data_IF_470612855245
#
_entry.id   IF_470612855245
#
_cell.length_a   1.000
_cell.length_b   1.000
_cell.length_c   1.000
_cell.angle_alpha   90.00
_cell.angle_beta   90.00
_cell.angle_gamma   90.00
#
_symmetry.space_group_name_H-M   'P 1'
#
loop_
_entity.id
_entity.type
_entity.pdbx_description
1 polymer ?
#
# COMPACT_ATOMS: atom_id res chain seq x y z
N UNK A 1 18.71 -47.39 16.90
CA UNK A 1 19.79 -45.75 16.97
C UNK A 1 19.33 -45.27 16.12
N UNK A 2 18.30 -43.98 16.62
CA UNK A 2 17.76 -43.27 15.68
C UNK A 2 17.93 -41.67 16.40
N UNK A 3 18.35 -40.95 15.37
CA UNK A 3 18.76 -39.59 15.60
C UNK A 3 17.43 -38.92 14.91
N UNK A 4 17.24 -37.85 15.94
CA UNK A 4 16.33 -36.93 15.53
C UNK A 4 17.06 -35.96 14.82
N UNK A 5 16.12 -35.32 13.55
CA UNK A 5 16.65 -34.58 12.55
C UNK A 5 15.90 -33.00 13.21
N UNK A 6 16.57 -32.39 13.70
CA UNK A 6 16.56 -30.80 14.16
C UNK A 6 17.63 -30.02 13.03
N UNK A 7 16.63 -29.58 12.15
CA UNK A 7 16.92 -28.69 11.25
C UNK A 7 15.87 -27.50 10.48
N UNK A 8 14.26 -27.77 11.04
CA UNK A 8 13.67 -26.53 10.40
C UNK A 8 13.09 -24.77 10.52
N UNK A 9 13.81 -24.94 11.95
CA UNK A 9 14.08 -23.58 12.95
C UNK A 9 14.83 -21.99 12.12
N UNK A 10 16.03 -22.57 10.79
CA UNK A 10 16.81 -21.33 10.79
C UNK A 10 16.30 -20.71 9.43
N UNK A 11 15.58 -21.33 8.23
CA UNK A 11 15.09 -21.48 7.01
C UNK A 11 14.27 -19.73 6.87
N UNK A 12 13.17 -19.72 8.09
CA UNK A 12 11.80 -19.11 7.79
C UNK A 12 12.67 -17.79 8.84
N UNK A 13 13.26 -17.13 9.16
CA UNK A 13 14.23 -16.38 10.02
C UNK A 13 14.54 -15.40 9.34
N UNK A 14 15.68 -16.34 8.46
CA UNK A 14 16.22 -15.17 7.13
C UNK A 14 15.22 -14.90 6.22
N UNK A 15 13.83 -15.18 5.87
CA UNK A 15 13.07 -14.80 4.83
C UNK A 15 12.36 -13.52 5.14
N UNK A 16 12.30 -13.63 6.20
CA UNK A 16 11.66 -13.26 7.24
C UNK A 16 12.27 -11.50 7.32
N UNK A 17 13.45 -11.88 7.99
CA UNK A 17 14.20 -10.58 7.81
C UNK A 17 14.65 -9.84 6.60
N UNK A 18 14.79 -10.47 5.48
CA UNK A 18 14.75 -10.09 4.43
C UNK A 18 13.30 -8.86 3.83
N UNK A 19 12.08 -9.84 4.13
CA UNK A 19 11.27 -8.48 3.82
C UNK A 19 11.00 -7.73 4.61
N UNK A 20 11.27 -7.96 6.05
CA UNK A 20 11.21 -6.78 7.21
C UNK A 20 12.09 -5.85 6.41
N UNK A 21 13.60 -6.06 5.91
CA UNK A 21 14.18 -4.94 5.50
C UNK A 21 14.07 -4.31 4.34
N UNK A 22 13.06 -5.57 3.52
CA UNK A 22 12.36 -4.74 2.05
C UNK A 22 11.26 -3.51 2.65
N UNK A 23 10.26 -3.98 3.41
CA UNK A 23 9.13 -3.15 3.89
C UNK A 23 9.73 -1.86 4.48
N UNK A 24 11.08 -1.77 5.29
CA UNK A 24 11.49 -0.55 5.75
C UNK A 24 11.63 0.40 4.73
N UNK A 25 12.79 -0.50 4.08
CA UNK A 25 13.03 0.37 2.49
C UNK A 25 12.18 1.45 2.40
N UNK A 26 10.81 0.58 1.78
CA UNK A 26 9.85 1.36 1.09
C UNK A 26 9.19 1.93 2.17
N UNK A 27 9.07 1.67 3.33
CA UNK A 27 8.50 2.73 4.33
C UNK A 27 9.33 3.85 4.75
N UNK A 28 10.69 4.14 4.21
CA UNK A 28 11.35 5.01 4.18
C UNK A 28 11.24 5.99 2.93
N UNK A 29 10.81 5.54 1.75
CA UNK A 29 10.84 6.25 0.38
C UNK A 29 9.58 6.85 0.44
N UNK A 30 8.53 6.30 0.93
CA UNK A 30 7.19 6.62 1.49
C UNK A 30 7.40 8.18 2.63
N UNK A 31 7.86 8.15 3.33
CA UNK A 31 8.72 9.04 4.17
C UNK A 31 9.04 10.26 3.27
N UNK A 32 10.03 10.04 2.54
CA UNK A 32 10.67 10.88 2.14
C UNK A 32 10.28 11.33 0.69
N UNK A 33 8.96 11.18 0.26
CA UNK A 33 8.28 11.18 -0.62
C UNK A 33 7.05 12.38 -0.23
N UNK A 34 6.52 12.08 1.26
CA UNK A 34 5.64 12.45 1.87
C UNK A 34 6.55 14.72 2.47
N UNK A 35 7.64 14.13 3.04
CA UNK A 35 8.82 15.11 3.15
C UNK A 35 8.81 15.81 2.46
N UNK A 36 9.51 15.85 0.99
CA UNK A 36 9.59 16.57 -0.02
C UNK A 36 7.95 16.98 -0.91
N UNK A 37 6.84 16.55 -0.53
CA UNK A 37 5.24 16.83 -0.99
C UNK A 37 5.26 18.03 -0.08
N UNK A 38 5.47 17.80 1.06
CA UNK A 38 4.94 18.96 2.77
C UNK A 38 6.23 19.77 2.07
N UNK A 39 7.49 20.01 1.45
CA UNK A 39 8.14 20.93 0.98
C UNK A 39 7.85 21.92 0.00
N UNK A 40 7.38 21.01 -0.83
CA UNK A 40 6.88 22.14 -2.24
C UNK A 40 5.58 22.39 -1.72
N UNK A 41 4.72 21.71 -1.56
CA UNK A 41 3.28 22.50 -0.88
C UNK A 41 3.66 23.99 -0.12
N UNK A 42 4.84 24.15 0.97
CA UNK A 42 4.92 24.98 1.49
C UNK A 42 5.87 26.29 0.54
N UNK A 43 6.65 25.61 -0.02
CA UNK A 43 7.05 26.97 -1.44
C UNK A 43 6.17 27.49 -2.16
N UNK A 44 4.99 26.16 -3.02
CA UNK A 44 4.16 27.29 -3.33
C UNK A 44 3.10 28.07 -2.86
N UNK A 45 2.84 27.79 -1.44
CA UNK A 45 2.26 28.50 -0.35
C UNK A 45 3.00 30.05 -0.38
N UNK A 46 4.24 30.32 -0.36
CA UNK A 46 5.10 31.35 -0.04
C UNK A 46 5.04 31.78 -1.26
N UNK A 47 5.41 31.31 -2.43
CA UNK A 47 5.20 31.96 -4.02
C UNK A 47 3.89 32.76 -3.88
N UNK A 48 3.05 32.18 -3.68
CA UNK A 48 1.47 32.55 -3.77
C UNK A 48 1.03 33.97 -2.96
N UNK A 49 2.11 33.94 -1.89
CA UNK A 49 1.60 35.25 -1.20
C UNK A 49 2.39 36.21 -1.18
N UNK A 50 3.53 35.83 -2.05
CA UNK A 50 4.59 36.62 -2.48
C UNK A 50 3.82 37.76 -3.86
N UNK A 51 3.29 36.48 -4.82
CA UNK A 51 2.52 37.19 -5.87
C UNK A 51 1.55 38.40 -5.53
N UNK A 52 0.72 37.46 -4.12
CA UNK A 52 -0.38 38.04 -3.94
C UNK A 52 -0.08 39.78 -3.81
N UNK A 53 0.61 40.04 -2.43
CA UNK A 53 1.58 41.14 -2.56
C UNK A 53 2.06 41.78 -3.40
N UNK A 54 2.66 41.78 -4.48
CA UNK A 54 3.12 42.38 -5.47
C UNK A 54 2.17 42.75 -6.35
N UNK A 55 1.01 42.10 -6.52
CA UNK A 55 -0.22 42.18 -7.33
C UNK A 55 -0.56 43.32 -6.59
N UNK A 56 -0.75 43.75 -5.41
CA UNK A 56 -1.42 44.60 -4.16
C UNK A 56 -0.52 45.65 -4.43
N UNK A 57 0.47 45.80 -4.38
CA UNK A 57 1.53 46.94 -4.43
C UNK A 57 2.16 47.86 -5.95
N UNK A 58 1.71 46.97 -6.91
CA UNK A 58 2.56 47.25 -8.50
C UNK A 58 1.57 47.67 -9.37
N UNK A 59 0.27 47.11 -9.06
CA UNK A 59 -1.12 47.42 -9.74
C UNK A 59 -0.97 46.89 -11.56
N UNK A 60 0.49 46.08 -11.55
CA UNK A 60 0.98 45.99 -13.29
C UNK A 60 1.86 44.47 -12.92
N UNK A 61 1.45 43.47 -14.02
CA UNK A 61 2.43 42.35 -13.76
C UNK A 61 4.26 42.46 -14.58
N UNK A 62 4.54 42.41 -13.56
CA UNK A 62 6.57 42.60 -13.73
C UNK A 62 6.94 41.66 -14.27
N UNK A 63 8.43 42.01 -15.06
CA UNK A 63 9.13 40.69 -15.48
C UNK A 63 9.56 39.83 -14.32
N UNK A 64 9.55 38.95 -14.13
CA UNK A 64 9.34 37.53 -13.23
C UNK A 64 8.30 37.03 -12.21
N UNK A 65 7.22 38.06 -12.55
CA UNK A 65 6.13 37.05 -12.57
C UNK A 65 5.21 36.11 -13.28
N UNK A 66 5.52 35.82 -14.37
CA UNK A 66 5.36 34.53 -14.85
C UNK A 66 6.61 33.39 -13.90
N UNK A 67 7.58 33.55 -13.54
CA UNK A 67 8.15 32.54 -12.66
C UNK A 67 7.60 32.27 -11.43
N UNK A 68 7.54 32.99 -10.60
CA UNK A 68 6.70 33.51 -9.31
C UNK A 68 5.74 32.71 -9.30
N UNK A 69 4.44 33.13 -10.79
CA UNK A 69 3.28 32.35 -11.07
C UNK A 69 3.52 31.02 -11.15
N UNK A 70 4.65 30.65 -11.44
CA UNK A 70 4.88 28.99 -12.08
C UNK A 70 5.14 28.41 -10.38
N UNK A 71 5.57 28.82 -9.60
CA UNK A 71 6.22 28.59 -8.39
C UNK A 71 4.98 28.75 -7.49
N UNK A 72 4.31 29.32 -7.40
CA UNK A 72 2.83 29.33 -6.91
C UNK A 72 2.01 28.22 -7.38
N UNK A 73 2.13 27.85 -8.61
CA UNK A 73 0.76 26.99 -9.04
C UNK A 73 1.35 25.39 -7.81
N UNK A 74 0.21 25.51 -7.41
CA UNK A 74 0.39 23.73 -6.28
C UNK A 74 0.46 22.94 -6.78
N UNK A 75 0.69 21.62 -6.50
CA UNK A 75 0.05 20.01 -6.92
C UNK A 75 -1.14 20.12 -7.34
N UNK A 76 -0.99 19.40 -8.61
CA UNK A 76 -1.93 18.77 -9.26
C UNK A 76 -2.64 17.34 -8.62
N UNK A 77 -4.43 17.55 -9.38
CA UNK A 77 -4.93 16.37 -8.21
C UNK A 77 -3.92 15.12 -8.44
N UNK A 78 -3.99 14.34 -9.34
CA UNK A 78 -3.02 13.50 -9.37
C UNK A 78 -1.65 13.42 -8.34
N UNK A 79 -0.72 13.78 -8.55
CA UNK A 79 -0.43 14.05 -7.47
C UNK A 79 -0.62 14.13 -6.26
N UNK A 80 -1.86 14.65 -5.58
CA UNK A 80 -2.09 14.42 -4.74
C UNK A 80 -2.93 13.06 -4.40
N UNK A 81 -3.43 12.42 -5.02
CA UNK A 81 -3.55 11.24 -5.36
C UNK A 81 -2.57 10.15 -5.20
N UNK A 82 -1.39 10.09 -5.47
CA UNK A 82 -0.27 9.93 -5.07
C UNK A 82 0.29 9.77 -4.28
N UNK A 83 0.29 10.55 -3.51
CA UNK A 83 0.77 10.81 -2.43
C UNK A 83 -0.09 10.68 -1.14
N UNK A 84 -1.27 10.77 -1.41
CA UNK A 84 -1.90 10.12 0.21
C UNK A 84 -2.51 8.40 -0.35
N UNK A 85 -1.90 7.78 -1.57
CA UNK A 85 -1.71 6.35 -1.52
C UNK A 85 -0.53 6.04 -0.76
N UNK A 86 0.69 6.97 -1.05
CA UNK A 86 1.68 6.83 -0.03
C UNK A 86 1.54 7.14 1.67
N UNK A 87 0.56 7.92 2.01
CA UNK A 87 0.12 7.65 2.83
C UNK A 87 -0.32 6.31 3.42
N UNK A 88 -1.55 5.31 2.84
CA UNK A 88 -2.32 3.97 3.00
C UNK A 88 -1.29 3.18 2.63
N UNK A 89 0.08 3.48 2.11
CA UNK A 89 1.06 2.66 1.96
C UNK A 89 2.08 2.42 3.38
N UNK A 90 2.27 3.53 3.95
CA UNK A 90 2.50 3.73 5.27
C UNK A 90 2.32 3.26 6.17
N UNK A 91 1.26 3.20 6.24
CA UNK A 91 -0.04 2.62 7.24
C UNK A 91 -0.08 1.48 7.19
N UNK A 92 -0.26 0.33 6.07
CA UNK A 92 0.25 -0.81 6.39
C UNK A 92 1.38 -1.28 6.46
N UNK A 93 2.55 -0.81 6.18
CA UNK A 93 3.66 -1.28 6.25
C UNK A 93 4.15 -1.25 8.03
N UNK A 94 3.88 0.15 8.47
CA UNK A 94 3.94 0.41 9.60
C UNK A 94 3.03 -0.63 10.87
N UNK A 95 1.30 -1.15 10.20
CA UNK A 95 1.03 -1.94 10.88
C UNK A 95 1.79 -3.54 10.71
N UNK A 96 2.09 -3.83 9.83
CA UNK A 96 3.18 -4.89 8.99
C UNK A 96 4.36 -4.90 9.94
N UNK A 97 5.05 -3.77 10.49
CA UNK A 97 6.47 -4.20 10.65
C UNK A 97 6.08 -3.23 12.25
N UNK A 98 5.11 -3.56 13.02
CA UNK A 98 5.08 -3.19 14.93
C UNK A 98 5.86 -3.97 15.16
N UNK A 99 6.08 -4.86 15.47
CA UNK A 99 6.66 -5.78 16.09
C UNK A 99 8.52 -5.59 16.03
N UNK A 100 9.10 -4.91 14.86
CA UNK A 100 10.28 -4.91 14.45
C UNK A 100 10.70 -3.59 14.45
N UNK A 101 9.91 -2.16 14.60
CA UNK A 101 10.53 -0.63 14.91
C UNK A 101 10.48 -0.49 16.38
N UNK A 102 11.07 -0.49 16.77
CA UNK A 102 10.87 0.61 18.30
C UNK A 102 10.85 1.87 18.18
N UNK A 103 12.30 2.54 17.33
CA UNK A 103 12.65 4.09 17.42
C UNK A 103 12.46 4.54 16.91
N UNK A 104 11.95 5.68 16.09
CA UNK A 104 10.34 5.49 16.77
C UNK A 104 9.09 4.21 16.35
N UNK A 105 8.33 3.73 17.55
CA UNK A 105 7.44 2.79 17.01
C UNK A 105 6.60 3.24 16.48
N UNK A 106 5.83 1.98 15.60
CA UNK A 106 4.56 1.85 14.97
C UNK A 106 3.98 2.76 15.31
N UNK A 107 3.19 2.94 16.81
CA UNK A 107 2.07 4.40 17.32
C UNK A 107 2.76 5.40 17.28
N UNK A 108 4.24 5.80 17.70
CA UNK A 108 4.78 6.96 17.48
C UNK A 108 4.97 7.59 15.86
N UNK A 109 5.55 6.66 15.32
CA UNK A 109 5.23 6.85 13.86
C UNK A 109 3.76 7.17 12.71
N UNK A 110 2.39 6.64 13.42
CA UNK A 110 1.20 6.91 12.96
C UNK A 110 1.13 8.61 13.24
N UNK A 111 0.84 8.84 15.09
CA UNK A 111 1.31 10.55 15.43
C UNK A 111 1.65 11.48 14.26
N UNK A 112 2.91 11.32 14.05
CA UNK A 112 3.94 11.54 13.30
C UNK A 112 3.50 12.00 11.71
N UNK A 113 2.64 10.85 11.01
CA UNK A 113 2.29 10.91 9.83
C UNK A 113 0.72 11.71 10.13
N UNK A 114 0.17 12.22 10.98
CA UNK A 114 -1.43 12.77 11.06
C UNK A 114 -1.12 13.85 10.75
N UNK A 115 0.27 14.85 11.16
CA UNK A 115 0.25 15.90 11.34
C UNK A 115 0.78 15.96 9.17
N UNK A 116 1.42 15.92 8.54
CA UNK A 116 1.35 16.25 7.16
C UNK A 116 0.08 15.82 6.43
N UNK A 117 -0.21 14.38 6.94
CA UNK A 117 -1.32 14.22 6.63
C UNK A 117 -2.91 15.72 6.76
N UNK A 118 -2.76 15.73 7.51
CA UNK A 118 -3.59 17.38 7.96
C UNK A 118 -3.58 18.19 6.81
N UNK A 119 -2.23 18.68 6.64
CA UNK A 119 -1.74 19.44 5.90
C UNK A 119 -2.31 19.40 4.60
N UNK A 120 -1.79 18.29 3.92
CA UNK A 120 -2.21 17.66 2.38
C UNK A 120 -3.79 17.64 2.19
N UNK A 121 -4.13 17.37 2.62
CA UNK A 121 -6.07 16.79 2.92
C UNK A 121 -6.36 18.16 2.72
N UNK A 122 -6.04 18.84 3.53
CA UNK A 122 -6.28 20.80 3.78
C UNK A 122 -6.08 21.42 2.29
N UNK A 123 -4.59 21.21 2.07
CA UNK A 123 -4.34 21.53 0.29
C UNK A 123 -4.85 21.01 -0.79
N UNK A 124 -5.22 20.06 -0.64
CA UNK A 124 -6.34 18.78 -1.77
C UNK A 124 -7.61 19.35 -1.79
N UNK A 125 -7.82 19.62 -0.57
CA UNK A 125 -9.91 20.73 -0.38
C UNK A 125 -9.59 21.98 -1.11
N UNK A 126 -8.85 22.68 -0.68
CA UNK A 126 -8.37 23.89 -1.47
C UNK A 126 -8.00 24.31 -2.91
N UNK A 127 -7.41 22.80 -3.45
CA UNK A 127 -6.81 23.10 -4.91
C UNK A 127 -8.08 23.53 -6.03
N UNK A 128 -7.55 23.91 -6.60
CA UNK A 128 -8.52 24.49 -8.27
C UNK A 128 -8.15 23.56 -9.22
N UNK A 129 -9.39 22.40 -9.63
CA UNK A 129 -10.17 22.24 -8.64
C UNK A 129 -10.27 21.04 -7.48
N UNK A 130 -11.16 21.16 -6.66
CA UNK A 130 -10.82 20.33 -5.39
C UNK A 130 -10.62 19.27 -5.85
N UNK A 131 -9.91 18.44 -5.02
CA UNK A 131 -9.56 17.03 -4.86
C UNK A 131 -10.50 16.17 -3.74
N UNK A 132 -11.34 15.38 -3.87
CA UNK A 132 -11.80 14.87 -2.78
C UNK A 132 -10.72 12.98 -2.51
N UNK A 133 -10.29 13.64 -1.09
CA UNK A 133 -9.45 12.46 -0.46
C UNK A 133 -9.96 10.89 -0.32
N UNK A 134 -11.33 10.95 -0.46
CA UNK A 134 -11.83 9.69 -0.20
C UNK A 134 -12.29 8.98 -1.61
N UNK A 135 -11.98 9.52 -2.70
CA UNK A 135 -11.53 8.88 -3.89
C UNK A 135 -10.28 8.23 -4.28
N UNK A 136 -9.32 7.97 -3.36
CA UNK A 136 -8.00 7.39 -2.84
C UNK A 136 -8.21 6.17 -2.82
N UNK A 137 -8.31 4.64 -4.08
CA UNK A 137 -8.71 3.80 -3.30
C UNK A 137 -7.06 2.71 -3.32
N UNK A 138 -6.38 2.98 -4.05
CA UNK A 138 -5.18 1.87 -4.11
C UNK A 138 -3.69 2.37 -3.61
N UNK A 139 -2.67 1.88 -2.52
CA UNK A 139 -4.14 0.30 -2.01
C UNK A 139 -4.89 0.67 -0.84
N UNK A 140 -5.59 -0.14 -0.62
CA UNK A 140 -6.26 0.14 0.36
C UNK A 140 -5.48 -0.23 1.69
N UNK A 141 -6.21 0.32 3.13
CA UNK A 141 -6.02 -0.04 4.45
C UNK A 141 -6.07 -1.31 4.91
N UNK A 142 -4.96 -1.93 5.07
CA UNK A 142 -5.28 -3.66 5.75
C UNK A 142 -5.82 -3.50 6.98
N UNK A 143 -6.70 -4.78 7.16
CA UNK A 143 -7.23 -4.93 8.48
C UNK A 143 -6.26 -4.57 9.97
N UNK A 144 -4.79 -4.85 9.63
CA UNK A 144 -4.08 -4.81 10.86
C UNK A 144 -3.86 -3.11 10.91
N UNK A 145 -4.28 -2.65 9.81
CA UNK A 145 -3.67 -1.26 9.63
C UNK A 145 -4.71 -0.39 10.15
N UNK A 146 -6.28 -0.53 10.26
CA UNK A 146 -7.21 -0.61 10.49
C UNK A 146 -7.64 -0.48 11.79
N UNK A 147 -6.86 -1.77 12.49
CA UNK A 147 -6.75 -1.99 13.99
C UNK A 147 -5.94 -1.28 14.54
N UNK A 148 -4.50 -0.77 13.41
CA UNK A 148 -3.49 -0.09 14.44
C UNK A 148 -4.26 1.68 14.79
N UNK A 149 -4.72 2.03 13.16
CA UNK A 149 -5.04 3.23 13.49
C UNK A 149 -5.86 3.54 15.04
N UNK A 150 -7.23 2.47 14.57
CA UNK A 150 -8.51 2.68 15.69
C UNK A 150 -7.68 2.59 17.19
N UNK A 151 -6.44 1.80 17.67
CA UNK A 151 -5.50 1.82 18.79
C UNK A 151 -5.13 2.93 19.16
N UNK A 152 -4.19 3.58 18.21
CA UNK A 152 -3.15 4.72 18.63
C UNK A 152 -3.54 6.45 18.40
N UNK A 153 -4.74 6.48 17.30
CA UNK A 153 -4.95 7.48 17.04
C UNK A 153 -5.65 8.45 18.33
N UNK A 154 -5.04 9.55 18.70
CA UNK A 154 -5.69 10.92 19.28
C UNK A 154 -7.15 11.29 19.03
N UNK A 155 -7.92 11.80 19.86
CA UNK A 155 -9.48 11.83 19.31
C UNK A 155 -9.78 12.95 17.74
N UNK A 156 -8.54 14.18 17.74
CA UNK A 156 -8.34 14.54 16.20
C UNK A 156 -8.02 14.14 15.20
N UNK A 157 -7.45 13.02 15.38
CA UNK A 157 -6.63 12.14 14.29
C UNK A 157 -7.60 11.43 13.80
N UNK A 158 -8.36 10.59 14.97
CA UNK A 158 -9.23 9.99 14.43
C UNK A 158 -10.74 10.35 13.97
N UNK A 159 -11.04 11.90 14.01
CA UNK A 159 -11.72 12.48 13.61
C UNK A 159 -11.50 12.78 12.50
N UNK A 160 -10.16 13.17 11.68
CA UNK A 160 -9.36 13.38 10.69
C UNK A 160 -9.47 12.11 9.79
N UNK A 161 -9.07 11.06 10.52
CA UNK A 161 -9.25 9.80 9.60
C UNK A 161 -10.52 8.87 9.17
N UNK A 162 -11.71 8.95 10.05
CA UNK A 162 -13.16 8.89 9.67
C UNK A 162 -13.52 9.98 8.92
N UNK A 163 -13.25 11.32 8.92
CA UNK A 163 -13.91 12.03 7.87
C UNK A 163 -13.16 11.44 6.85
N UNK A 164 -12.01 10.83 6.37
CA UNK A 164 -12.06 10.29 4.74
C UNK A 164 -12.32 9.58 4.09
N UNK A 165 -13.51 8.77 4.89
CA UNK A 165 -14.99 8.49 3.99
C UNK A 165 -14.74 6.44 4.10
N UNK A 166 -14.82 5.43 3.22
CA UNK A 166 -14.83 4.33 3.57
C UNK A 166 -13.16 3.91 2.84
N UNK A 167 -12.86 4.30 2.00
CA UNK A 167 -11.54 3.70 0.99
C UNK A 167 -10.51 4.01 2.31
N UNK A 168 -10.70 4.79 3.45
CA UNK A 168 -9.95 5.16 4.49
C UNK A 168 -10.86 4.44 6.01
N UNK A 169 -11.38 3.90 5.87
CA UNK A 169 -11.89 3.36 7.11
C UNK A 169 -12.27 2.00 7.01
N UNK A 170 -12.75 1.34 6.09
CA UNK A 170 -13.06 -0.02 6.01
C UNK A 170 -11.72 -0.58 4.93
N UNK A 171 -11.97 -2.13 5.28
CA UNK A 171 -11.17 -3.27 4.44
C UNK A 171 -11.76 -3.36 3.19
N UNK A 172 -11.44 -3.56 1.89
CA UNK A 172 -11.88 -4.06 0.67
C UNK A 172 -11.99 -5.41 0.30
N UNK A 173 -13.41 -5.96 0.40
CA UNK A 173 -13.11 -7.57 -0.43
C UNK A 173 -13.64 -7.75 -1.26
N UNK A 174 -12.73 -8.39 -2.33
CA UNK A 174 -13.48 -8.67 -3.60
C UNK A 174 -13.11 -8.01 -4.88
N UNK A 175 -11.97 -7.64 -4.87
CA UNK A 175 -11.68 -6.18 -5.46
C UNK A 175 -10.73 -7.52 -6.82
N UNK A 176 -11.01 -7.21 -7.61
CA UNK A 176 -10.54 -7.80 -9.01
C UNK A 176 -9.36 -7.08 -9.57
N UNK A 177 -8.32 -6.52 -9.14
CA UNK A 177 -7.13 -5.48 -9.69
C UNK A 177 -6.62 -6.08 -10.88
N UNK A 178 -6.47 -5.26 -11.67
CA UNK A 178 -6.22 -5.54 -13.40
C UNK A 178 -5.21 -5.53 -13.60
N UNK A 179 -4.47 -4.48 -12.35
CA UNK A 179 -2.73 -4.27 -12.71
C UNK A 179 -2.24 -4.41 -11.16
N UNK A 180 -1.16 -4.81 -11.05
CA UNK A 180 -0.53 -4.36 -9.52
C UNK A 180 -0.35 -3.27 -9.08
N UNK A 181 -0.67 -2.63 -7.74
CA UNK A 181 -0.24 -1.73 -7.62
C UNK A 181 1.11 -1.53 -7.33
N UNK A 182 1.82 -0.64 -8.65
CA UNK A 182 3.81 -0.09 -7.99
C UNK A 182 3.41 1.26 -7.76
N UNK A 183 3.96 1.60 -6.53
CA UNK A 183 4.29 2.78 -6.15
C UNK A 183 5.62 2.97 -6.52
N UNK A 184 5.75 4.33 -7.68
CA UNK A 184 7.16 5.38 -8.29
C UNK A 184 7.21 6.02 -7.11
N UNK A 185 8.73 6.39 -6.94
CA UNK A 185 9.29 6.94 -5.67
C UNK A 185 9.52 8.28 -6.37
N UNK A 186 9.75 9.16 -6.03
CA UNK A 186 10.82 10.74 -6.97
C UNK A 186 11.86 10.49 -7.14
N UNK A 187 12.57 9.22 -6.79
CA UNK A 187 13.69 9.27 -7.09
C UNK A 187 13.89 8.18 -8.01
N UNK A 188 12.54 7.66 -8.66
CA UNK A 188 12.74 6.61 -9.83
C UNK A 188 12.55 5.20 -9.02
N UNK A 189 12.66 5.30 -8.11
CA UNK A 189 12.26 3.97 -7.42
C UNK A 189 10.65 3.02 -7.27
N UNK A 190 10.53 1.86 -8.10
CA UNK A 190 9.39 1.39 -8.25
C UNK A 190 9.53 -0.06 -7.30
N UNK A 191 9.34 -0.28 -6.82
CA UNK A 191 9.48 -1.82 -5.49
C UNK A 191 8.08 -2.45 -6.38
N UNK A 192 7.93 -3.87 -6.42
CA UNK A 192 6.97 -4.85 -6.77
C UNK A 192 6.22 -4.56 -5.55
N UNK A 193 4.85 -4.76 -5.13
CA UNK A 193 4.41 -4.86 -4.41
C UNK A 193 3.27 -6.31 -4.98
N UNK A 194 3.75 -7.25 -4.33
CA UNK A 194 3.21 -8.54 -4.82
C UNK A 194 1.93 -9.05 -3.68
N UNK A 195 2.11 -8.59 -2.56
CA UNK A 195 1.57 -8.92 -1.18
C UNK A 195 0.04 -8.47 -0.91
N UNK A 196 -1.16 -8.97 -1.20
CA UNK A 196 -2.41 -8.74 -1.25
C UNK A 196 -2.81 -8.64 0.08
N UNK A 197 -2.53 -8.72 1.17
CA UNK A 197 -2.40 -8.42 2.42
C UNK A 197 -2.12 -6.96 2.74
N UNK A 198 -0.89 -6.92 1.97
CA UNK A 198 -0.13 -5.30 2.36
C UNK A 198 -1.07 -4.15 1.09
N UNK A 199 -1.75 -4.95 0.25
CA UNK A 199 -2.55 -3.64 -0.43
C UNK A 199 -3.85 -3.52 -0.03
N UNK A 200 -4.47 -4.14 0.91
CA UNK A 200 -5.74 -4.23 1.60
C UNK A 200 -6.38 -5.22 1.08
N UNK A 201 -6.02 -6.28 0.17
CA UNK A 201 -7.22 -6.84 -0.54
C UNK A 201 -7.48 -8.32 0.05
N UNK A 202 -8.63 -8.42 0.57
CA UNK A 202 -8.83 -9.53 1.36
C UNK A 202 -9.29 -10.98 0.64
N UNK A 203 -8.58 -12.07 0.20
CA UNK A 203 -8.95 -12.82 -0.58
C UNK A 203 -10.22 -13.84 0.08
N UNK A 204 -11.24 -14.85 -0.31
CA UNK A 204 -12.33 -15.48 0.59
C UNK A 204 -11.73 -16.64 0.82
N UNK A 205 -10.73 -16.92 0.57
CA UNK A 205 -9.98 -18.76 0.48
C UNK A 205 -10.31 -19.24 2.40
N UNK A 206 -10.45 -18.20 3.30
CA UNK A 206 -10.25 -18.73 4.90
C UNK A 206 -11.85 -19.08 5.16
N UNK A 207 -12.58 -18.44 4.68
CA UNK A 207 -13.88 -18.83 5.04
C UNK A 207 -14.59 -19.80 5.04
N UNK A 208 -14.07 -20.98 4.70
CA UNK A 208 -15.17 -22.14 4.50
C UNK A 208 -14.89 -23.30 5.58
N UNK A 209 -14.43 -22.84 6.61
CA UNK A 209 -14.44 -23.88 7.77
C UNK A 209 -15.58 -23.39 8.93
N UNK A 210 -16.68 -22.82 8.89
CA UNK A 210 -17.87 -22.97 10.12
C UNK A 210 -19.27 -22.84 9.89
N UNK A 211 -19.75 -23.55 8.84
CA UNK A 211 -21.09 -23.21 9.18
C UNK A 211 -21.21 -24.86 9.03
N UNK A 212 -21.18 -25.93 8.32
CA UNK A 212 -21.56 -27.59 8.37
C UNK A 212 -21.99 -28.27 9.42
N UNK A 213 -22.21 -27.91 11.15
CA UNK A 213 -22.40 -28.66 11.65
C UNK A 213 -23.31 -28.26 12.92
N UNK A 214 -24.42 -27.59 12.32
CA UNK A 214 -25.64 -27.65 13.04
C UNK A 214 -27.07 -27.57 12.47
N UNK A 215 -27.18 -28.73 11.47
CA UNK A 215 -27.96 -29.78 10.75
C UNK A 215 -28.66 -30.82 10.71
N UNK A 216 -27.68 -31.61 12.07
CA UNK A 216 -28.18 -33.04 12.33
C UNK A 216 -27.89 -33.17 12.94
N UNK A 217 -29.56 -32.84 13.86
CA UNK A 217 -29.54 -32.31 15.20
C UNK A 217 -31.75 -33.01 15.78
N UNK A 218 -32.04 -33.45 14.65
CA UNK A 218 -33.42 -33.97 15.28
C UNK A 218 -34.50 -34.89 13.95
N UNK A 219 -34.69 -36.15 14.04
CA UNK A 219 -35.70 -36.64 14.15
C UNK A 219 -35.61 -38.37 13.62
N UNK A 220 -35.89 -39.18 14.45
CA UNK A 220 -36.12 -40.74 14.34
C UNK A 220 -37.51 -41.12 13.97
N UNK A 221 -37.02 -42.31 13.05
CA UNK A 221 -38.10 -43.56 13.22
C UNK A 221 -39.37 -43.46 12.71
N UNK A 222 -40.10 -43.74 11.28
CA UNK A 222 -40.74 -44.52 11.17
C UNK A 222 -40.96 -45.78 10.33
N UNK A 223 -41.01 -46.67 10.36
CA UNK A 223 -40.34 -47.90 9.32
C UNK A 223 -41.85 -48.43 8.51
N UNK A 224 -41.59 -49.98 7.69
CA UNK A 224 -41.49 -49.67 5.81
C UNK A 224 -42.77 -50.17 5.61
N UNK A 225 -42.51 -50.27 4.27
CA UNK A 225 -42.79 -51.61 3.35
C UNK A 225 -43.66 -51.42 1.83
N UNK A 226 -42.52 -51.52 0.74
CA UNK A 226 -42.70 -52.60 -0.23
C UNK A 226 -43.50 -51.86 -1.29
N UNK A 227 -43.19 -51.75 -2.60
CA UNK A 227 -43.53 -52.78 -3.72
C UNK A 227 -43.19 -52.06 -5.28
N UNK A 228 -42.37 -53.39 -5.80
CA UNK A 228 -42.11 -53.20 -7.28
C UNK A 228 -42.83 -52.15 -8.44
N UNK A 229 -42.00 -51.64 -9.10
CA UNK A 229 -42.16 -52.16 -11.04
C UNK A 229 -41.29 -51.53 -11.88
N UNK A 230 -40.52 -52.06 -12.75
CA UNK A 230 -40.13 -52.77 -14.25
C UNK A 230 -40.78 -50.99 -15.01
N UNK A 231 -39.92 -50.35 -15.56
CA UNK A 231 -39.62 -50.51 -17.51
C UNK A 231 -39.38 -49.07 -17.91
N UNK A 232 -37.79 -49.55 -18.62
CA UNK A 232 -38.12 -49.13 -20.12
C UNK A 232 -38.39 -48.35 -20.62
N UNK A 233 -37.19 -47.24 -21.29
CA UNK A 233 -36.92 -46.65 -22.99
C UNK A 233 -36.84 -45.84 -23.22
N UNK A 234 -36.16 -45.18 -24.19
CA UNK A 234 -36.33 -44.72 -24.97
C UNK A 234 -35.88 -42.78 -25.42
N UNK A 235 -35.09 -42.74 -26.30
CA UNK A 235 -34.45 -41.40 -26.85
C UNK A 235 -34.88 -40.54 -26.41
N UNK A 236 -34.07 -39.23 -27.17
CA UNK A 236 -33.82 -39.05 -28.75
C UNK A 236 -32.35 -37.93 -28.28
N UNK A 237 -31.44 -37.30 -29.19
CA UNK A 237 -31.25 -36.17 -30.04
C UNK A 237 -30.66 -35.30 -29.39
N UNK A 238 -28.97 -35.68 -29.92
CA UNK A 238 -28.42 -35.39 -30.78
C UNK A 238 -28.15 -33.37 -30.82
N UNK A 239 -26.53 -33.49 -31.48
CA UNK A 239 -25.82 -32.05 -31.69
C UNK A 239 -25.46 -31.16 -30.04
N UNK A 240 -24.55 -30.01 -30.27
CA UNK A 240 -23.61 -29.75 -31.06
C UNK A 240 -22.64 -29.19 -31.36
N UNK A 241 -20.71 -29.41 -31.14
CA UNK A 241 -19.68 -28.66 -31.43
C UNK A 241 -19.71 -28.06 -30.62
N UNK A 242 -17.94 -28.92 -30.24
CA UNK A 242 -16.55 -28.30 -29.65
C UNK A 242 -15.60 -28.00 -30.52
N UNK A 243 -15.33 -26.87 -30.29
CA UNK A 243 -14.46 -26.20 -31.43
C UNK A 243 -13.20 -26.16 -30.55
N UNK A 244 -12.14 -26.81 -31.09
CA UNK A 244 -10.99 -27.33 -30.85
C UNK A 244 -9.99 -26.01 -31.81
N UNK A 245 -9.23 -25.08 -31.45
CA UNK A 245 -8.46 -24.74 -32.32
C UNK A 245 -6.93 -24.35 -31.69
N UNK A 246 -6.20 -25.03 -32.10
CA UNK A 246 -4.79 -25.61 -31.73
C UNK A 246 -3.73 -24.16 -31.49
N UNK A 247 -3.13 -23.91 -30.65
CA UNK A 247 -1.94 -22.69 -30.44
C UNK A 247 -1.03 -23.18 -31.43
N UNK A 248 -0.16 -22.78 -32.02
CA UNK A 248 0.93 -22.85 -32.52
C UNK A 248 2.14 -22.67 -32.07
N UNK A 249 3.14 -23.30 -31.83
CA UNK A 249 4.29 -23.12 -31.21
C UNK A 249 5.42 -22.57 -32.36
N UNK A 250 6.11 -21.56 -31.95
CA UNK A 250 7.24 -21.24 -32.66
C UNK A 250 8.77 -20.79 -32.10
N UNK A 251 9.81 -21.94 -32.21
CA UNK A 251 11.34 -22.28 -31.45
C UNK A 251 11.63 -20.91 -31.78
N UNK A 252 12.98 -21.18 -31.70
CA UNK A 252 14.37 -20.60 -31.97
C UNK A 252 14.91 -19.44 -32.01
N UNK A 253 15.60 -18.50 -31.89
CA UNK A 253 17.12 -19.53 -31.19
C UNK A 253 18.02 -18.17 -30.89
N UNK A 254 18.83 -18.54 -30.25
CA UNK A 254 20.35 -18.08 -30.16
C UNK A 254 20.64 -16.95 -30.42
N UNK A 255 21.80 -16.00 -29.63
CA UNK A 255 22.76 -15.83 -29.61
C UNK A 255 23.77 -15.67 -28.50
N UNK A 256 25.19 -15.97 -28.11
CA UNK A 256 26.03 -16.19 -27.97
C UNK A 256 26.36 -15.17 -26.65
N UNK A 257 27.71 -15.96 -25.88
CA UNK A 257 28.47 -15.59 -24.80
C UNK A 257 29.79 -14.62 -24.99
N UNK A 258 29.89 -13.98 -24.30
CA UNK A 258 31.48 -13.66 -24.02
C UNK A 258 32.01 -13.21 -22.44
N UNK A 259 32.46 -13.81 -22.29
CA UNK A 259 33.47 -14.51 -21.10
C UNK A 259 34.52 -12.81 -20.45
N UNK A 260 34.33 -13.50 -19.11
CA UNK A 260 35.59 -13.08 -18.08
C UNK A 260 36.21 -11.42 -17.83
N UNK A 261 35.98 -11.14 -16.76
CA UNK A 261 37.38 -11.42 -15.74
C UNK A 261 37.79 -9.95 -15.32
N UNK A 262 37.46 -10.07 -13.41
CA UNK A 262 38.79 -9.84 -12.93
C UNK A 262 38.21 -9.20 -10.95
N UNK A 263 38.77 -10.30 -10.61
CA UNK A 263 39.29 -10.16 -8.93
C UNK A 263 39.08 -8.97 -8.24
N UNK A 264 38.39 -9.40 -7.31
CA UNK A 264 37.90 -8.65 -5.40
C UNK A 264 37.41 -9.29 -4.76
N UNK A 265 38.06 -9.86 -4.20
CA UNK A 265 37.62 -10.48 -2.56
C UNK A 265 37.78 -9.21 -1.62
N UNK A 266 36.25 -8.41 -1.26
CA UNK A 266 36.03 -7.87 0.09
C UNK A 266 35.36 -8.72 1.30
N UNK A 267 35.53 -9.07 1.77
CA UNK A 267 34.63 -9.61 2.73
C UNK A 267 34.35 -8.46 3.58
N UNK A 268 33.52 -7.92 3.10
CA UNK A 268 32.48 -6.72 4.06
C UNK A 268 31.43 -7.20 5.07
N UNK A 269 31.87 -7.05 5.99
CA UNK A 269 30.63 -7.46 6.96
C UNK A 269 29.33 -6.21 6.76
N UNK A 270 28.10 -7.01 6.70
CA UNK A 270 26.86 -5.92 6.12
C UNK A 270 26.75 -5.07 7.50
N UNK A 271 27.16 -3.69 7.34
CA UNK A 271 26.79 -2.96 8.35
C UNK A 271 24.97 -3.31 8.28
N UNK A 272 24.45 -3.28 9.38
CA UNK A 272 23.19 -2.98 9.75
C UNK A 272 23.54 -1.32 10.08
N UNK A 273 23.02 -0.82 9.00
CA UNK A 273 22.92 0.72 8.78
C UNK A 273 21.45 0.32 9.89
N UNK A 274 21.48 0.37 10.98
CA UNK A 274 20.19 0.56 11.72
C UNK A 274 19.06 1.23 11.69
N UNK A 275 18.03 0.60 10.67
CA UNK A 275 16.90 1.04 10.29
C UNK A 275 15.92 2.07 10.65
N UNK A 276 16.07 2.30 12.38
CA UNK A 276 15.62 2.85 13.26
C UNK A 276 15.89 4.02 13.18
N UNK A 277 17.51 4.40 12.78
CA UNK A 277 18.42 5.19 12.67
C UNK A 277 17.95 6.26 11.31
N UNK A 278 17.32 5.40 10.20
CA UNK A 278 17.39 5.68 8.91
C UNK A 278 15.64 6.68 9.05
N UNK A 279 14.31 5.64 9.80
CA UNK A 279 13.05 6.31 9.80
C UNK A 279 13.30 7.37 10.44
N UNK A 280 14.03 7.40 12.04
CA UNK A 280 14.46 8.62 13.13
C UNK A 280 14.30 9.88 12.06
N UNK A 281 15.04 9.47 11.28
CA UNK A 281 15.99 10.56 10.63
C UNK A 281 14.81 11.64 9.54
N UNK A 282 14.18 10.53 8.66
CA UNK A 282 13.18 11.06 8.01
C UNK A 282 12.30 12.24 8.53
N UNK A 283 11.86 11.37 9.85
CA UNK A 283 10.93 11.85 10.46
C UNK A 283 10.92 13.44 11.51
N UNK A 284 12.51 13.30 12.25
CA UNK A 284 12.35 14.47 12.64
C UNK A 284 12.78 15.29 11.37
N UNK A 285 13.24 15.34 10.44
CA UNK A 285 13.28 16.30 8.83
C UNK A 285 11.88 16.69 8.83
N UNK A 286 11.01 16.33 9.02
CA UNK A 286 9.52 16.62 8.94
C UNK A 286 8.76 17.32 10.13
N UNK A 287 9.35 16.59 11.34
CA UNK A 287 9.06 17.58 12.00
C UNK A 287 9.59 18.70 12.66
N UNK A 288 10.69 19.15 12.22
CA UNK A 288 11.82 20.55 12.61
C UNK A 288 11.46 21.67 11.50
N UNK A 289 10.90 20.88 10.45
CA UNK A 289 10.32 21.85 9.23
C UNK A 289 8.68 22.43 9.53
N UNK A 290 7.95 21.97 10.65
CA UNK A 290 7.16 22.41 11.18
C UNK A 290 7.46 23.26 12.25
N UNK A 291 8.34 23.25 13.29
CA UNK A 291 8.82 24.36 13.97
C UNK A 291 8.84 25.34 13.62
N UNK A 292 9.22 25.68 12.38
CA UNK A 292 10.07 27.17 12.09
C UNK A 292 8.63 28.09 11.66
N UNK A 293 7.61 27.45 11.81
CA UNK A 293 6.04 27.98 11.61
C UNK A 293 5.14 28.13 12.58
N UNK A 294 5.31 28.11 14.10
CA UNK A 294 4.80 28.98 15.19
C UNK A 294 5.74 29.61 15.28
#
# INVERSE_FOLDING_TARGET
MSSPNGNRAGHNHSEESYSNERYVSILNHCFDDIERFIIRLQHAAAALRELQIRSHKRGAKGSGDGLLAIRARGPCEEEFMEILSKFKLAFNLLAKLKGCIHDPNAPELVHFLFTPLAIIIEAARNCEPPMDPALVGIPYLSPDAIELLSNCCASKEFDLWQSLGTNWTHPIKNIRMTNPFQPVFTDGWAPTINEPELLGIMDQFNDSETEADELIGSRSMSHPSNINNNNNNINDHKTNRISHSHSHSFDDSDYEDHLNGENGRALSHPHHHNSSNQISRSILRIFYNFDDLS
#
